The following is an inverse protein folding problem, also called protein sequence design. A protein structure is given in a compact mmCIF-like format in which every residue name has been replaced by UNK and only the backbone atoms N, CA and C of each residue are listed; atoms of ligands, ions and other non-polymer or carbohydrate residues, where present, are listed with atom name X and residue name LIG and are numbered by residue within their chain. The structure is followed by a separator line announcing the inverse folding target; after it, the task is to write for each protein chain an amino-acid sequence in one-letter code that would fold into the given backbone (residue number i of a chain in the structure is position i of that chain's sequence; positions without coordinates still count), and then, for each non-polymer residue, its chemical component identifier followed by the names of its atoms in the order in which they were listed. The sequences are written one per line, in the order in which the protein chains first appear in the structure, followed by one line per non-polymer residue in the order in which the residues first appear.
data_IF_293808314391
#
_entry.id   IF_293808314391
#
_cell.length_a   1.000
_cell.length_b   1.000
_cell.length_c   1.000
_cell.angle_alpha   90.00
_cell.angle_beta   90.00
_cell.angle_gamma   90.00
#
_symmetry.space_group_name_H-M   'P 1'
#
loop_
_entity.id
_entity.type
_entity.pdbx_description
1 polymer ?
#
# COMPACT_ATOMS: atom_id res chain seq x y z
N UNK A 1 -5.05 36.98 40.27
CA UNK A 1 -6.12 36.39 39.39
C UNK A 1 -5.38 35.92 37.82
N UNK A 2 -4.03 35.16 37.62
CA UNK A 2 -2.76 35.53 36.89
C UNK A 2 -2.29 34.12 36.12
N UNK A 3 -3.09 32.93 36.76
CA UNK A 3 -2.59 31.98 36.57
C UNK A 3 -3.22 31.12 35.42
N UNK A 4 -4.39 31.62 34.73
CA UNK A 4 -5.29 30.82 33.87
C UNK A 4 -4.90 31.00 32.23
N UNK A 5 -4.07 32.54 31.89
CA UNK A 5 -4.22 32.39 30.57
C UNK A 5 -2.81 31.98 30.47
N UNK A 6 -2.02 30.89 31.10
CA UNK A 6 -0.40 30.33 30.42
C UNK A 6 -0.79 28.98 29.97
N UNK A 7 -1.95 28.67 31.06
CA UNK A 7 -1.67 27.19 30.90
C UNK A 7 -3.12 26.56 29.71
N UNK A 8 -4.18 27.92 29.02
CA UNK A 8 -4.85 27.97 28.07
C UNK A 8 -3.86 27.99 27.02
N UNK A 9 -2.96 28.79 27.09
CA UNK A 9 -1.86 28.77 25.20
C UNK A 9 -0.93 27.72 25.31
N UNK A 10 -0.63 26.87 26.70
CA UNK A 10 0.06 25.41 26.34
C UNK A 10 -0.83 24.60 25.91
N UNK A 11 -1.99 24.35 26.12
CA UNK A 11 -3.15 23.66 25.82
C UNK A 11 -3.59 23.58 24.14
N UNK A 12 -3.62 25.13 23.55
CA UNK A 12 -3.65 25.31 22.50
C UNK A 12 -2.90 24.90 21.31
N UNK A 13 -1.46 25.39 21.58
CA UNK A 13 -0.51 24.64 21.02
C UNK A 13 -0.31 23.10 20.93
N UNK A 14 -0.71 22.63 22.15
CA UNK A 14 -0.30 21.25 22.19
C UNK A 14 -1.52 20.55 21.29
N UNK A 15 -2.87 20.80 21.62
CA UNK A 15 -3.32 20.67 20.20
C UNK A 15 -3.42 20.77 18.74
N UNK A 16 -3.01 22.05 18.51
CA UNK A 16 -2.46 22.42 16.78
C UNK A 16 -1.31 21.35 16.66
N UNK A 17 0.02 20.96 17.40
CA UNK A 17 0.92 20.02 17.25
C UNK A 17 0.48 18.83 16.52
N UNK A 18 -0.75 18.13 17.47
CA UNK A 18 -1.36 16.67 18.23
C UNK A 18 -1.90 16.83 16.31
N UNK A 19 -2.93 17.89 16.02
CA UNK A 19 -3.18 17.89 14.77
C UNK A 19 -2.65 18.19 13.67
N UNK A 20 -1.74 18.67 13.82
CA UNK A 20 -0.64 18.73 12.53
C UNK A 20 -0.14 17.52 12.23
N UNK A 21 0.63 16.68 13.29
CA UNK A 21 1.09 15.84 13.07
C UNK A 21 -0.10 14.54 12.99
N UNK A 22 -0.80 14.64 13.27
CA UNK A 22 -2.10 13.36 12.62
C UNK A 22 -2.14 13.58 11.04
N UNK A 23 -2.67 14.91 10.40
CA UNK A 23 -2.64 15.62 9.26
C UNK A 23 -1.23 14.72 8.05
N UNK A 24 0.26 15.18 8.99
CA UNK A 24 1.20 14.48 8.57
C UNK A 24 1.20 12.88 8.51
N UNK A 25 0.50 12.22 8.99
CA UNK A 25 0.77 10.62 9.20
C UNK A 25 -0.33 10.46 7.96
N UNK A 26 -1.38 11.20 8.32
CA UNK A 26 -2.52 10.56 7.16
C UNK A 26 -1.92 11.09 5.62
N UNK A 27 -1.30 12.05 5.14
CA UNK A 27 -0.23 12.71 4.00
C UNK A 27 0.36 11.31 3.67
N UNK A 28 1.16 11.41 4.69
CA UNK A 28 2.20 10.05 4.32
C UNK A 28 1.37 8.51 3.65
N UNK A 29 0.70 8.46 4.39
CA UNK A 29 0.00 7.06 3.96
C UNK A 29 -0.88 6.87 2.48
N UNK A 30 -1.29 8.60 1.98
CA UNK A 30 -1.56 8.31 1.06
C UNK A 30 -0.21 8.66 0.17
N UNK A 31 0.43 9.27 0.26
CA UNK A 31 2.05 9.43 -0.38
C UNK A 31 2.23 8.32 -1.00
N UNK A 32 2.65 7.11 -0.13
CA UNK A 32 2.81 5.74 -0.10
C UNK A 32 2.19 4.81 -0.94
N UNK A 33 0.72 5.22 -1.22
CA UNK A 33 0.28 4.49 -1.83
C UNK A 33 0.31 4.91 -3.26
N UNK A 34 0.08 6.69 -3.51
CA UNK A 34 0.67 6.79 -4.45
C UNK A 34 1.87 6.15 -5.79
N UNK A 35 2.92 6.20 -4.82
CA UNK A 35 4.31 6.34 -4.84
C UNK A 35 4.27 5.29 -5.22
N UNK A 36 3.16 4.38 -4.69
CA UNK A 36 3.84 2.33 -5.10
C UNK A 36 3.54 2.25 -6.55
N UNK A 37 4.82 1.61 -6.75
CA UNK A 37 4.61 1.03 -8.17
C UNK A 37 4.24 -0.60 -7.92
N UNK A 38 3.41 -1.18 -9.00
CA UNK A 38 3.21 -2.42 -9.15
C UNK A 38 4.27 -3.42 -9.31
N UNK A 39 3.94 -4.37 -8.69
CA UNK A 39 5.02 -5.67 -9.02
C UNK A 39 5.13 -5.85 -10.49
N UNK A 40 4.06 -5.87 -10.89
CA UNK A 40 4.08 -6.21 -12.49
C UNK A 40 3.74 -5.03 -13.20
N UNK A 41 4.50 -4.62 -14.06
CA UNK A 41 3.57 -3.53 -15.23
C UNK A 41 2.31 -3.83 -15.49
N UNK A 42 1.09 -3.22 -15.79
CA UNK A 42 0.44 -3.04 -16.87
C UNK A 42 0.58 -3.71 -18.17
N UNK A 43 0.70 -4.90 -18.38
CA UNK A 43 1.14 -5.05 -19.98
C UNK A 43 0.65 -4.80 -21.21
N UNK A 44 1.48 -4.52 -22.24
CA UNK A 44 1.04 -3.80 -23.31
C UNK A 44 -0.20 -5.17 -23.71
N UNK A 45 -1.50 -4.82 -24.46
CA UNK A 45 -2.19 -5.88 -24.54
C UNK A 45 -1.51 -6.63 -25.68
N UNK A 46 -1.09 -7.69 -25.56
CA UNK A 46 -0.89 -8.78 -26.75
C UNK A 46 -2.25 -9.25 -27.21
N UNK A 47 -2.72 -8.53 -28.19
CA UNK A 47 -3.82 -8.93 -29.46
C UNK A 47 -3.37 -10.17 -30.82
N UNK A 48 -3.62 -10.85 -30.33
CA UNK A 48 -3.13 -12.24 -30.96
C UNK A 48 -4.44 -12.58 -32.28
N UNK A 49 -4.26 -12.49 -33.40
CA UNK A 49 -4.94 -12.57 -35.08
C UNK A 49 -6.22 -13.19 -34.47
N UNK A 50 -5.74 -14.36 -34.05
CA UNK A 50 -6.25 -15.87 -33.87
C UNK A 50 -6.59 -16.26 -32.32
N UNK A 51 -7.16 -16.70 -31.67
CA UNK A 51 -7.31 -17.64 -30.10
C UNK A 51 -7.75 -18.90 -30.34
N UNK A 52 -6.15 -19.57 -29.99
CA UNK A 52 -6.55 -20.71 -30.15
C UNK A 52 -7.23 -21.49 -28.95
N UNK A 53 -7.18 -20.45 -27.79
CA UNK A 53 -7.45 -21.21 -26.57
C UNK A 53 -6.72 -21.77 -25.76
N UNK A 54 -5.89 -22.75 -26.19
CA UNK A 54 -5.00 -23.13 -25.14
C UNK A 54 -4.48 -23.13 -24.15
N UNK A 55 -4.48 -23.22 -22.92
CA UNK A 55 -3.93 -23.02 -21.95
C UNK A 55 -2.82 -23.96 -20.93
N UNK A 56 -1.55 -24.00 -21.33
CA UNK A 56 -0.80 -24.83 -20.81
C UNK A 56 0.05 -24.61 -19.55
N UNK A 57 0.23 -25.34 -18.23
CA UNK A 57 1.56 -24.75 -17.18
C UNK A 57 2.78 -26.30 -16.81
N UNK A 58 3.61 -25.10 -18.00
CA UNK A 58 4.89 -26.01 -18.02
C UNK A 58 5.27 -25.74 -16.60
N UNK A 59 5.92 -26.86 -15.85
CA UNK A 59 6.61 -27.32 -13.99
C UNK A 59 6.30 -25.81 -13.39
N UNK A 60 5.15 -25.24 -13.18
CA UNK A 60 5.08 -24.01 -12.52
C UNK A 60 4.62 -24.07 -11.16
N UNK A 61 5.40 -23.55 -10.41
CA UNK A 61 4.76 -23.45 -8.94
C UNK A 61 4.44 -22.10 -8.57
N UNK A 62 3.10 -21.98 -7.75
CA UNK A 62 2.92 -21.29 -7.18
C UNK A 62 3.10 -21.23 -5.65
N UNK A 63 3.37 -19.79 -4.95
CA UNK A 63 3.56 -19.37 -3.36
C UNK A 63 3.11 -18.12 -3.58
N UNK A 64 2.55 -18.26 -2.27
CA UNK A 64 1.58 -16.99 -1.50
C UNK A 64 2.53 -16.21 -1.27
N UNK A 65 2.64 -14.62 -1.46
CA UNK A 65 3.44 -13.79 -1.41
C UNK A 65 3.51 -13.28 0.20
N UNK A 66 2.12 -13.31 0.84
CA UNK A 66 1.66 -13.76 2.31
C UNK A 66 2.16 -14.80 2.91
N UNK A 67 2.27 -15.70 2.28
CA UNK A 67 2.87 -17.03 3.40
C UNK A 67 4.16 -17.76 2.36
N UNK A 68 5.35 -17.18 2.45
CA UNK A 68 6.35 -17.62 1.24
C UNK A 68 6.92 -19.04 1.37
N UNK A 69 7.03 -19.57 2.76
CA UNK A 69 7.08 -20.42 3.33
C UNK A 69 6.07 -21.96 3.07
N UNK A 70 4.84 -21.57 2.61
CA UNK A 70 4.07 -22.61 2.11
C UNK A 70 3.87 -22.75 0.68
N UNK A 71 4.09 -23.98 0.12
CA UNK A 71 3.94 -24.30 -1.41
C UNK A 71 2.55 -24.35 -1.79
N UNK A 72 1.53 -23.51 -2.51
CA UNK A 72 0.40 -23.54 -2.67
C UNK A 72 -0.03 -24.63 -3.31
N UNK A 73 0.88 -24.50 -4.72
CA UNK A 73 0.51 -25.33 -6.33
C UNK A 73 1.93 -25.87 -7.05
N UNK A 74 1.96 -27.11 -7.23
CA UNK A 74 3.31 -27.67 -8.03
C UNK A 74 2.36 -28.29 -9.13
N UNK A 75 2.83 -27.84 -10.49
CA UNK A 75 2.55 -28.87 -11.27
C UNK A 75 3.83 -29.24 -12.01
N UNK A 76 3.71 -30.67 -12.58
CA UNK A 76 5.17 -31.51 -13.01
C UNK A 76 4.37 -31.88 -14.53
#
# INVERSE_FOLDING_TARGET
MTGDFGNHFCIDISQIYTSLMKAVGATQSVSDYLDRKPMQKPSSIIQPHELQGDIEFDNASLIYLRRPSEIAIQVY
#
